data_IF_427782149383
#
_entry.id   IF_427782149383
#
_cell.length_a   1.000
_cell.length_b   1.000
_cell.length_c   1.000
_cell.angle_alpha   90.00
_cell.angle_beta   90.00
_cell.angle_gamma   90.00
#
_symmetry.space_group_name_H-M   'P 1'
#
loop_
_entity.id
_entity.type
_entity.pdbx_description
1 polymer ?
#
# COMPACT_ATOMS: atom_id res chain seq x y z
N UNK A 1 2.52 -16.94 -13.09
CA UNK A 1 4.03 -16.28 -13.56
C UNK A 1 4.71 -15.10 -13.01
N UNK A 2 4.48 -13.87 -13.09
CA UNK A 2 4.66 -12.20 -12.71
C UNK A 2 5.37 -12.61 -11.22
N UNK A 3 4.64 -12.78 -10.18
CA UNK A 3 4.80 -12.81 -9.24
C UNK A 3 6.39 -13.69 -9.00
N UNK A 4 5.90 -14.83 -9.77
CA UNK A 4 7.35 -15.80 -9.49
C UNK A 4 8.50 -15.26 -10.12
N UNK A 5 8.81 -14.54 -10.71
CA UNK A 5 9.42 -13.74 -11.99
C UNK A 5 10.06 -12.73 -10.91
N UNK A 6 9.14 -11.52 -10.57
CA UNK A 6 9.43 -10.68 -9.60
C UNK A 6 10.35 -10.77 -8.27
N UNK A 7 9.61 -12.02 -7.28
CA UNK A 7 10.81 -13.21 -6.49
C UNK A 7 11.91 -13.23 -6.33
N UNK A 8 12.22 -14.24 -7.42
CA UNK A 8 13.18 -14.54 -7.84
C UNK A 8 13.49 -13.51 -8.55
N UNK A 9 13.62 -12.35 -9.04
CA UNK A 9 14.40 -11.66 -9.70
C UNK A 9 14.95 -10.53 -8.35
N UNK A 10 14.09 -10.42 -7.27
CA UNK A 10 14.77 -9.64 -5.70
C UNK A 10 15.79 -10.67 -5.17
N UNK A 11 15.45 -12.02 -5.40
CA UNK A 11 16.06 -13.07 -4.34
C UNK A 11 16.46 -12.64 -3.05
N UNK A 12 15.41 -12.65 -2.23
CA UNK A 12 15.81 -12.15 -0.81
C UNK A 12 16.10 -11.03 -0.44
N UNK A 13 17.08 -10.03 -1.44
CA UNK A 13 17.18 -8.70 -1.11
C UNK A 13 16.89 -7.83 -0.50
N UNK A 14 15.58 -7.89 -0.75
CA UNK A 14 14.38 -6.98 -0.06
C UNK A 14 13.16 -7.69 0.03
N UNK A 15 12.43 -7.65 1.27
CA UNK A 15 11.06 -7.94 1.29
C UNK A 15 10.18 -7.71 0.44
N UNK A 16 9.50 -8.73 -0.17
CA UNK A 16 8.45 -8.43 -1.04
C UNK A 16 6.67 -8.52 -0.54
N UNK A 17 5.92 -8.02 -0.65
CA UNK A 17 4.81 -8.04 0.00
C UNK A 17 4.21 -8.46 -1.11
N UNK A 18 3.27 -9.26 -1.45
CA UNK A 18 2.25 -9.66 -2.60
C UNK A 18 0.95 -9.59 -2.28
N UNK A 19 0.09 -8.49 -3.38
CA UNK A 19 -1.16 -8.29 -3.10
C UNK A 19 -1.99 -9.44 -3.65
N UNK A 20 -2.51 -10.53 -2.66
CA UNK A 20 -3.70 -11.39 -2.89
C UNK A 20 -5.05 -10.75 -2.91
N UNK A 21 -5.09 -9.95 -2.85
CA UNK A 21 -7.19 -9.93 -2.86
C UNK A 21 -7.73 -10.55 -3.83
N UNK A 22 -8.85 -11.60 -3.71
CA UNK A 22 -9.86 -11.81 -4.18
C UNK A 22 -10.92 -12.08 -3.70
N UNK A 23 -12.18 -12.01 -4.55
CA UNK A 23 -13.47 -12.24 -3.78
C UNK A 23 -13.73 -13.63 -3.34
N UNK A 24 -13.56 -14.90 -3.70
CA UNK A 24 -13.12 -15.91 -3.27
C UNK A 24 -11.70 -15.80 -2.58
N UNK A 25 -12.70 -16.43 -0.76
CA UNK A 25 -11.10 -16.34 0.01
C UNK A 25 -10.43 -18.08 -0.11
N UNK A 26 -11.03 -18.94 -0.72
CA UNK A 26 -9.94 -20.48 -1.12
C UNK A 26 -9.11 -19.61 -2.23
N UNK A 27 -9.57 -18.91 -3.13
CA UNK A 27 -8.48 -18.61 -3.99
C UNK A 27 -7.59 -17.70 -3.78
N UNK A 28 -8.18 -16.16 -2.36
CA UNK A 28 -6.89 -15.81 -1.59
C UNK A 28 -6.03 -16.75 -0.83
N UNK A 29 -6.29 -17.80 -0.31
CA UNK A 29 -5.75 -18.64 0.91
C UNK A 29 -4.66 -19.49 -0.37
N UNK A 30 -5.00 -19.94 -1.31
CA UNK A 30 -4.29 -20.64 -2.44
C UNK A 30 -2.90 -19.25 -2.97
N UNK A 31 -3.15 -18.38 -3.57
CA UNK A 31 -2.34 -17.56 -3.82
C UNK A 31 -1.48 -16.47 -2.57
N UNK A 32 -2.18 -17.07 -1.23
CA UNK A 32 -1.46 -16.73 -0.33
C UNK A 32 -0.46 -17.23 -0.03
N UNK A 33 -0.57 -18.49 0.13
CA UNK A 33 0.22 -20.08 0.27
C UNK A 33 1.16 -20.15 -0.90
N UNK A 34 1.20 -19.42 -2.33
CA UNK A 34 2.17 -20.01 -3.60
C UNK A 34 2.91 -18.64 -3.38
N UNK A 35 2.28 -17.21 -2.98
CA UNK A 35 3.26 -16.50 -2.40
C UNK A 35 4.10 -16.66 -1.57
N UNK A 36 4.10 -17.06 0.00
CA UNK A 36 4.91 -17.25 0.78
C UNK A 36 5.80 -18.44 0.31
N UNK A 37 5.11 -19.72 0.09
CA UNK A 37 6.43 -20.84 -0.57
C UNK A 37 7.01 -20.24 -1.43
N UNK A 38 6.76 -19.06 -2.54
CA UNK A 38 7.51 -18.77 -3.49
C UNK A 38 8.80 -17.42 -2.92
N UNK A 39 8.71 -17.05 -1.49
CA UNK A 39 9.66 -16.44 -0.58
C UNK A 39 9.31 -14.91 -0.34
N UNK A 40 7.75 -14.69 -0.64
CA UNK A 40 7.28 -13.13 -0.14
C UNK A 40 7.09 -13.34 1.06
N UNK A 41 7.90 -12.05 1.66
CA UNK A 41 8.00 -11.53 3.13
C UNK A 41 6.80 -11.37 3.98
N UNK A 42 5.57 -10.97 3.21
CA UNK A 42 4.01 -10.91 3.55
C UNK A 42 2.83 -10.84 2.63
N UNK A 43 1.69 -10.83 2.48
CA UNK A 43 0.91 -10.44 1.77
C UNK A 43 0.11 -9.40 1.93
N UNK A 44 -0.60 -8.94 0.89
CA UNK A 44 -1.49 -7.52 1.49
C UNK A 44 -2.97 -8.13 0.76
N UNK A 45 -3.71 -7.66 2.01
CA UNK A 45 -5.71 -7.64 1.55
C UNK A 45 -5.94 -6.38 1.55
N UNK A 46 -6.89 -6.03 1.08
CA UNK A 46 -7.94 -5.01 0.65
C UNK A 46 -8.93 -5.74 0.88
N UNK A 47 -10.37 -4.59 1.51
CA UNK A 47 -11.39 -4.63 1.49
C UNK A 47 -12.33 -5.53 0.27
N UNK A 48 -13.30 -6.11 0.13
CA UNK A 48 -14.21 -6.75 -1.07
C UNK A 48 -14.88 -5.53 -1.14
N UNK A 49 -15.50 -5.16 -2.20
CA UNK A 49 -17.08 -4.28 -2.84
C UNK A 49 -18.05 -4.56 -1.77
N UNK A 50 -18.74 -3.98 -1.01
CA UNK A 50 -20.22 -4.28 -0.38
C UNK A 50 -20.07 -3.99 1.04
N UNK A 51 -18.93 -3.88 1.45
CA UNK A 51 -18.66 -4.00 3.16
C UNK A 51 -19.13 -2.26 3.34
N UNK A 52 -20.05 -2.11 4.09
CA UNK A 52 -20.33 -0.97 4.42
C UNK A 52 -20.41 -0.10 6.16
N UNK A 53 -20.42 -0.85 7.09
CA UNK A 53 -19.99 -0.92 8.00
C UNK A 53 -18.70 -1.76 8.66
N UNK A 54 -18.45 -1.55 9.72
CA UNK A 54 -17.48 -1.58 10.26
C UNK A 54 -17.12 -3.10 10.97
N UNK A 55 -18.66 -3.62 11.47
CA UNK A 55 -18.76 -4.84 11.89
C UNK A 55 -18.65 -5.86 10.61
N UNK A 56 -19.06 -5.61 9.15
CA UNK A 56 -19.05 -6.32 7.85
C UNK A 56 -17.53 -5.96 8.01
N UNK A 57 -16.50 -4.84 7.74
CA UNK A 57 -15.14 -4.91 7.56
C UNK A 57 -14.39 -6.05 8.66
N UNK A 58 -14.85 -5.86 9.70
CA UNK A 58 -13.99 -6.56 10.71
C UNK A 58 -14.20 -7.96 10.67
N UNK A 59 -15.57 -8.91 10.47
CA UNK A 59 -16.16 -9.88 9.66
C UNK A 59 -15.30 -10.58 8.66
N UNK A 60 -15.15 -9.76 7.73
CA UNK A 60 -14.20 -10.32 6.60
C UNK A 60 -12.84 -10.34 6.78
N UNK A 61 -12.45 -9.20 7.01
CA UNK A 61 -10.88 -9.32 7.56
C UNK A 61 -10.54 -10.40 8.46
N UNK A 62 -11.07 -10.28 9.67
CA UNK A 62 -10.91 -11.88 10.60
C UNK A 62 -10.99 -13.35 10.03
N UNK A 63 -12.32 -12.98 9.03
CA UNK A 63 -12.11 -14.27 8.30
C UNK A 63 -11.01 -14.58 7.44
N UNK A 64 -10.76 -14.13 6.36
CA UNK A 64 -9.44 -13.79 5.94
C UNK A 64 -8.14 -14.34 6.48
N UNK A 65 -7.97 -13.91 7.55
CA UNK A 65 -6.84 -13.61 8.73
C UNK A 65 -7.00 -15.06 9.34
N UNK A 66 -8.18 -15.85 9.47
CA UNK A 66 -8.03 -16.84 10.21
C UNK A 66 -7.79 -18.13 9.60
N UNK A 67 -8.23 -17.84 8.26
CA UNK A 67 -7.85 -18.67 7.01
C UNK A 67 -6.53 -19.08 6.39
N UNK A 68 -5.86 -17.67 6.69
CA UNK A 68 -4.58 -17.70 6.43
C UNK A 68 -3.93 -18.33 7.34
N UNK A 69 -3.97 -18.29 8.27
CA UNK A 69 -3.51 -19.04 9.76
C UNK A 69 -2.38 -17.66 10.54
N UNK A 70 -1.70 -17.83 11.79
CA UNK A 70 -1.18 -16.84 12.36
C UNK A 70 0.31 -16.72 11.74
N UNK A 71 1.03 -17.41 10.91
CA UNK A 71 2.35 -17.40 10.49
C UNK A 71 2.53 -16.72 9.23
N UNK A 72 1.57 -16.26 8.63
CA UNK A 72 1.44 -15.21 7.21
C UNK A 72 1.79 -14.05 7.51
N UNK A 73 2.58 -12.90 7.56
CA UNK A 73 2.33 -11.75 7.80
C UNK A 73 1.64 -10.93 7.19
N UNK A 74 0.43 -9.98 7.43
CA UNK A 74 -0.50 -9.52 6.59
C UNK A 74 -0.29 -8.03 6.70
N UNK A 75 -0.41 -7.23 5.55
CA UNK A 75 -0.42 -6.12 5.10
C UNK A 75 -2.08 -5.68 5.11
N UNK A 76 -2.88 -5.06 6.00
CA UNK A 76 -3.95 -4.51 5.63
C UNK A 76 -4.16 -3.01 4.22
N UNK A 77 -4.87 -2.95 3.79
CA UNK A 77 -5.27 -2.17 2.69
C UNK A 77 -6.19 -1.33 2.79
N UNK A 78 -5.91 -0.20 2.62
CA UNK A 78 -7.45 0.66 2.80
C UNK A 78 -6.74 1.63 1.74
N UNK A 79 -7.99 1.54 0.75
CA UNK A 79 -7.84 2.12 -0.11
C UNK A 79 -9.13 2.20 -0.77
N UNK A 80 -10.06 3.15 -0.22
CA UNK A 80 -11.57 3.81 -0.93
C UNK A 80 -11.82 4.12 -2.00
N UNK A 81 -11.03 4.65 -2.98
CA UNK A 81 -10.95 5.24 -4.26
C UNK A 81 -11.14 4.10 -5.19
N UNK A 82 -10.78 2.75 -5.03
CA UNK A 82 -10.84 1.57 -6.06
C UNK A 82 -11.78 0.47 -5.16
N UNK A 83 -11.67 0.54 -3.76
CA UNK A 83 -12.45 -0.73 -3.39
C UNK A 83 -13.82 -0.26 -2.32
N UNK A 84 -14.15 0.66 -2.71
CA UNK A 84 -15.66 1.57 -2.10
C UNK A 84 -15.38 1.29 -0.60
N UNK A 85 -14.25 0.87 0.06
CA UNK A 85 -14.97 0.00 1.21
C UNK A 85 -13.91 1.32 2.43
N UNK A 86 -14.61 1.79 3.07
CA UNK A 86 -14.42 2.69 4.15
C UNK A 86 -13.72 2.09 5.75
N UNK A 87 -12.24 1.75 5.59
CA UNK A 87 -12.18 1.82 7.46
C UNK A 87 -12.28 2.24 8.27
N UNK A 88 -12.72 2.63 9.18
CA UNK A 88 -12.83 3.33 10.21
C UNK A 88 -11.51 3.45 11.00
N UNK A 89 -10.65 4.29 11.86
CA UNK A 89 -9.88 3.63 13.27
C UNK A 89 -10.09 2.95 13.97
N UNK A 90 -11.22 2.95 14.50
CA UNK A 90 -11.70 2.02 15.34
C UNK A 90 -11.66 0.65 14.66
N UNK A 91 -12.25 -0.01 13.11
CA UNK A 91 -12.38 -1.59 12.77
C UNK A 91 -10.35 -1.92 12.85
N UNK A 92 -9.82 -0.24 12.10
CA UNK A 92 -8.74 -0.76 11.92
C UNK A 92 -8.04 -1.21 13.49
N UNK A 93 -7.63 -0.58 14.51
CA UNK A 93 -7.08 -0.60 15.94
C UNK A 93 -7.78 -2.13 16.47
N UNK A 94 -9.17 -2.40 16.31
CA UNK A 94 -9.61 -3.47 16.58
C UNK A 94 -9.09 -5.08 15.62
N UNK A 95 -8.91 -4.69 14.98
CA UNK A 95 -8.25 -5.64 13.66
C UNK A 95 -6.77 -5.79 14.60
N UNK A 96 -5.68 -4.85 14.39
CA UNK A 96 -4.43 -4.85 14.69
C UNK A 96 -4.21 -5.29 16.11
N UNK A 97 -5.35 -5.02 17.30
CA UNK A 97 -5.18 -6.07 18.57
C UNK A 97 -5.50 -7.57 18.45
N UNK A 98 -6.46 -7.76 17.58
CA UNK A 98 -7.10 -9.09 17.94
C UNK A 98 -6.13 -10.10 16.62
N UNK A 99 -5.20 -9.63 15.66
CA UNK A 99 -4.40 -10.22 15.13
C UNK A 99 -2.99 -10.14 14.94
N UNK A 100 -2.47 -10.30 15.53
CA UNK A 100 -0.77 -10.09 15.59
C UNK A 100 -0.13 -10.16 14.49
N UNK A 101 -0.79 -11.32 13.32
CA UNK A 101 -0.32 -11.45 12.12
C UNK A 101 -0.69 -10.16 11.33
N UNK A 102 -1.09 -9.04 11.45
CA UNK A 102 -1.04 -7.84 11.71
C UNK A 102 0.00 -6.77 11.52
N UNK A 103 1.10 -6.91 10.08
CA UNK A 103 2.56 -6.36 10.56
C UNK A 103 2.67 -5.03 10.19
N UNK A 104 1.83 -4.17 9.01
CA UNK A 104 1.73 -3.74 7.93
C UNK A 104 0.31 -3.08 7.36
N UNK A 105 0.12 -1.62 7.87
CA UNK A 105 -0.84 -0.79 7.16
C UNK A 105 -0.68 0.09 6.17
N UNK A 106 -1.03 -0.29 4.86
CA UNK A 106 -1.21 0.57 3.40
C UNK A 106 -2.38 1.35 3.54
N UNK A 107 -2.06 2.74 3.44
CA UNK A 107 -2.56 3.88 4.10
C UNK A 107 -2.90 4.49 2.66
N UNK A 108 -4.40 4.65 2.23
CA UNK A 108 -4.74 5.12 0.59
C UNK A 108 -6.20 5.80 0.67
N UNK A 109 -6.69 6.03 1.98
CA UNK A 109 -7.45 6.66 2.33
C UNK A 109 -7.31 8.49 1.53
N UNK A 110 -8.44 9.14 0.94
CA UNK A 110 -8.15 10.33 0.60
C UNK A 110 -9.29 11.32 1.01
N UNK A 111 -8.97 12.40 1.48
CA UNK A 111 -7.68 13.14 2.89
C UNK A 111 -7.75 12.00 3.56
N UNK A 112 -6.66 11.25 3.95
CA UNK A 112 -6.28 10.35 4.78
C UNK A 112 -5.66 11.21 6.13
N UNK A 113 -5.25 12.52 6.37
CA UNK A 113 -4.56 12.80 7.14
C UNK A 113 -4.55 12.60 8.33
N UNK A 114 -5.70 13.32 9.07
CA UNK A 114 -6.47 12.86 10.47
C UNK A 114 -6.77 11.33 11.03
N UNK A 115 -7.00 10.13 9.94
CA UNK A 115 -6.51 8.87 10.28
C UNK A 115 -5.28 8.78 10.56
N UNK A 116 -4.30 9.05 9.68
CA UNK A 116 -3.19 8.80 9.88
C UNK A 116 -2.57 8.75 11.04
N UNK A 117 -3.02 10.38 11.62
CA UNK A 117 -2.61 11.17 12.94
C UNK A 117 -3.63 10.27 13.91
N UNK A 118 -4.17 10.05 13.91
CA UNK A 118 -4.98 8.80 15.14
C UNK A 118 -4.17 7.82 15.08
N UNK A 119 -3.97 7.17 13.84
CA UNK A 119 -3.46 5.61 14.00
C UNK A 119 -2.37 5.44 14.82
N UNK A 120 -1.65 7.00 14.76
CA UNK A 120 -0.21 6.86 15.40
C UNK A 120 -0.15 7.12 16.39
N UNK A 121 -1.51 7.89 16.95
CA UNK A 121 -1.69 8.32 18.66
C UNK A 121 -2.58 6.75 18.80
N UNK A 122 -2.53 6.05 18.64
CA UNK A 122 -3.40 4.84 19.37
C UNK A 122 -2.35 4.12 20.01
N UNK A 123 -1.62 3.53 19.93
CA UNK A 123 -0.29 3.06 20.69
C UNK A 123 -0.24 3.59 22.02
N UNK A 124 -0.47 5.28 22.23
CA UNK A 124 0.04 6.00 23.10
C UNK A 124 -1.05 6.37 24.20
N UNK A 125 -2.40 6.39 23.71
CA UNK A 125 -3.71 6.26 23.76
C UNK A 125 -4.56 5.80 24.56
N UNK A 126 -4.58 4.32 23.54
CA UNK A 126 -5.28 3.18 23.32
C UNK A 126 -4.74 1.56 24.04
N UNK A 127 -3.42 1.61 23.97
CA UNK A 127 -2.85 0.74 24.15
C UNK A 127 -2.61 -0.61 22.71
N UNK A 128 -3.12 0.25 21.70
CA UNK A 128 -3.08 -0.33 21.00
C UNK A 128 -1.36 -1.05 19.92
N UNK A 129 -1.04 -1.97 19.73
CA UNK A 129 0.19 -2.12 19.20
C UNK A 129 0.61 -1.77 18.02
N UNK A 130 1.95 -1.21 17.95
CA UNK A 130 2.51 -0.21 17.06
C UNK A 130 2.63 -1.38 15.31
N UNK A 131 1.86 -0.34 14.42
CA UNK A 131 2.12 -1.16 12.86
C UNK A 131 2.74 -0.11 11.79
N UNK A 132 3.58 -0.50 11.25
CA UNK A 132 4.20 0.24 9.86
C UNK A 132 3.29 0.11 9.05
N UNK A 133 3.19 1.77 9.05
CA UNK A 133 1.97 2.42 8.15
C UNK A 133 2.41 3.19 6.89
N UNK A 134 2.82 2.54 5.61
CA UNK A 134 2.71 2.82 4.18
C UNK A 134 1.63 3.89 3.53
N UNK A 135 1.95 4.93 3.26
CA UNK A 135 1.62 5.74 2.17
C UNK A 135 1.95 5.04 1.40
N UNK A 136 0.12 5.43 0.41
CA UNK A 136 0.17 5.31 -0.94
C UNK A 136 0.23 5.83 -2.03
N UNK A 137 -1.42 6.12 -2.71
CA UNK A 137 -1.80 7.15 -3.75
C UNK A 137 -1.03 7.70 -4.25
N UNK A 138 0.18 7.36 -5.01
CA UNK A 138 2.01 7.44 -6.37
C UNK A 138 2.57 8.40 -5.33
N UNK A 139 2.58 8.65 -3.80
CA UNK A 139 2.94 9.60 -2.49
C UNK A 139 2.40 10.74 -3.10
N UNK A 140 1.26 10.97 -3.69
CA UNK A 140 1.17 12.42 -3.76
C UNK A 140 0.79 12.95 -2.33
N UNK A 141 0.76 12.47 -1.07
CA UNK A 141 0.95 13.52 0.48
C UNK A 141 1.95 12.58 1.19
N UNK A 142 3.22 12.88 0.06
CA UNK A 142 4.11 11.74 1.21
C UNK A 142 5.14 12.55 2.06
N UNK A 143 5.20 14.03 1.89
CA UNK A 143 5.90 14.83 2.80
C UNK A 143 4.47 15.40 4.03
N UNK A 144 3.90 15.12 3.80
CA UNK A 144 2.44 15.73 4.94
C UNK A 144 2.26 14.09 5.38
N UNK A 145 2.29 12.97 4.95
CA UNK A 145 2.10 11.52 5.60
C UNK A 145 3.29 11.44 6.40
N UNK A 146 4.34 11.60 6.02
CA UNK A 146 6.03 11.52 6.72
C UNK A 146 5.59 12.37 7.58
N UNK A 147 5.22 13.64 8.11
CA UNK A 147 5.52 14.73 9.30
C UNK A 147 4.46 14.15 10.36
N UNK A 148 3.04 13.40 10.13
CA UNK A 148 2.28 12.51 10.85
C UNK A 148 2.23 11.51 10.96
N UNK A 149 4.24 10.74 11.06
CA UNK A 149 4.63 9.59 11.35
C UNK A 149 4.55 8.29 10.44
N UNK A 150 4.34 8.41 9.21
CA UNK A 150 4.47 7.62 8.00
C UNK A 150 5.42 6.49 8.07
N UNK A 151 5.65 5.18 7.75
CA UNK A 151 7.35 4.75 8.60
C UNK A 151 7.81 5.02 6.55
N UNK A 152 6.92 5.02 5.90
CA UNK A 152 7.31 5.21 4.82
C UNK A 152 6.70 5.39 3.19
N UNK A 153 6.58 4.84 2.32
CA UNK A 153 5.87 4.86 0.98
C UNK A 153 5.79 3.73 -0.01
N UNK A 154 4.25 2.78 -0.02
CA UNK A 154 4.53 2.13 -1.15
C UNK A 154 3.35 2.32 -2.43
N UNK A 155 4.02 3.02 -3.24
CA UNK A 155 3.50 3.79 -4.74
C UNK A 155 4.55 3.03 -5.36
N UNK A 156 3.29 3.15 -6.79
CA UNK A 156 3.61 2.77 -8.22
C UNK A 156 3.87 3.97 -8.82
N UNK A 157 4.59 5.17 -8.31
CA UNK A 157 5.17 6.40 -8.87
C UNK A 157 6.51 5.90 -10.12
N UNK A 158 6.46 6.22 -11.18
CA UNK A 158 7.17 5.79 -12.48
C UNK A 158 8.72 6.42 -12.10
N UNK A 159 8.92 7.28 -10.82
CA UNK A 159 10.46 7.73 -10.23
C UNK A 159 10.42 7.34 -9.07
N UNK A 160 10.86 5.56 -8.41
CA UNK A 160 10.86 5.53 -7.58
C UNK A 160 12.12 5.85 -6.71
N UNK A 161 13.04 6.33 -7.38
CA UNK A 161 14.31 6.67 -6.93
C UNK A 161 13.74 8.14 -6.09
N UNK A 162 13.04 8.88 -6.75
CA UNK A 162 12.93 10.47 -6.35
C UNK A 162 12.18 9.83 -4.80
N UNK A 163 10.86 9.13 -4.61
CA UNK A 163 10.59 8.72 -3.25
C UNK A 163 11.37 8.62 -2.48
N UNK A 164 12.28 7.43 -2.83
CA UNK A 164 13.66 6.88 -1.65
C UNK A 164 14.18 8.59 -1.45
N UNK A 165 14.85 9.19 -2.00
CA UNK A 165 15.52 10.41 -2.05
C UNK A 165 14.62 11.02 -0.99
N UNK A 166 13.27 11.59 -1.59
CA UNK A 166 13.08 12.57 -0.63
C UNK A 166 12.73 11.56 1.12
N UNK A 167 12.39 10.28 1.26
CA UNK A 167 12.17 9.58 2.52
C UNK A 167 13.75 9.31 3.16
N UNK A 168 14.91 9.40 2.56
CA UNK A 168 15.88 9.44 2.78
C UNK A 168 16.43 10.53 3.47
N UNK A 169 16.31 11.63 2.88
CA UNK A 169 16.57 13.63 3.22
C UNK A 169 15.61 13.54 4.29
N UNK A 170 14.04 13.24 4.53
CA UNK A 170 13.41 13.60 5.98
C UNK A 170 14.02 12.25 6.81
N UNK A 171 14.36 11.30 6.84
CA UNK A 171 14.71 10.51 7.93
C UNK A 171 15.97 10.47 8.64
N UNK A 172 17.08 11.95 7.75
CA UNK A 172 18.17 12.64 7.84
C UNK A 172 18.06 13.90 8.68
N UNK A 173 16.55 14.20 9.04
CA UNK A 173 16.62 15.56 10.23
C UNK A 173 16.54 16.65 8.88
N UNK A 174 16.23 16.74 7.53
CA UNK A 174 16.35 17.59 6.35
C UNK A 174 14.75 17.08 5.45
N UNK A 175 14.03 17.61 6.47
CA UNK A 175 12.64 18.06 5.99
C UNK A 175 12.45 19.08 5.04
N UNK A 176 12.81 20.06 5.22
CA UNK A 176 12.66 21.01 3.99
C UNK A 176 13.50 20.96 3.00
N UNK A 177 14.77 20.05 2.92
CA UNK A 177 15.39 19.49 1.04
C UNK A 177 14.62 18.84 0.63
N UNK A 178 13.75 17.88 1.73
CA UNK A 178 13.45 16.95 0.91
C UNK A 178 11.74 17.36 0.56
N UNK A 179 10.97 18.58 0.84
CA UNK A 179 10.12 18.99 0.65
C UNK A 179 10.19 19.69 -0.52
N UNK A 180 11.47 20.34 -0.94
CA UNK A 180 11.85 21.09 -2.00
C UNK A 180 12.56 20.20 -3.10
N UNK A 181 12.71 19.02 -2.92
CA UNK A 181 12.91 17.96 -3.94
C UNK A 181 11.46 17.71 -4.39
N UNK A 182 10.96 17.22 -3.63
CA UNK A 182 9.46 16.38 -3.53
C UNK A 182 8.81 17.92 -4.60
N UNK A 183 8.85 18.92 -4.23
CA UNK A 183 8.00 20.06 -5.19
C UNK A 183 7.78 20.17 -6.38
N UNK A 184 9.46 19.52 -7.10
CA UNK A 184 9.86 20.12 -8.38
C UNK A 184 8.54 18.86 -9.48
N UNK A 185 8.53 17.85 -8.51
CA UNK A 185 8.31 16.74 -9.07
C UNK A 185 7.04 16.78 -9.13
N UNK A 186 6.21 17.47 -8.01
CA UNK A 186 4.37 17.50 -7.75
C UNK A 186 3.96 17.55 -9.11
N UNK A 187 3.79 18.28 -9.86
CA UNK A 187 2.97 18.35 -11.34
C UNK A 187 2.81 16.74 -11.75
N UNK A 188 4.23 16.52 -11.66
CA UNK A 188 4.06 14.72 -12.26
C UNK A 188 3.08 13.86 -11.72
N UNK A 189 3.82 14.07 -10.32
CA UNK A 189 3.24 12.76 -9.06
C UNK A 189 1.14 13.36 -9.28
N UNK A 190 0.83 14.11 -9.52
CA UNK A 190 -0.38 14.64 -9.65
C UNK A 190 -1.05 14.16 -11.13
N UNK A 191 -0.41 14.36 -12.31
CA UNK A 191 -0.35 13.48 -13.31
C UNK A 191 -0.91 12.28 -13.44
N UNK A 192 0.16 11.48 -12.87
CA UNK A 192 0.12 9.89 -13.19
C UNK A 192 -0.67 9.50 -11.67
N UNK A 193 -1.48 10.61 -10.77
CA UNK A 193 -2.80 9.97 -10.08
C UNK A 193 -4.05 10.25 -10.07
N UNK A 194 -3.88 10.87 -11.84
CA UNK A 194 -5.41 10.70 -12.06
C UNK A 194 -5.99 9.41 -12.59
N UNK A 195 -7.18 9.22 -12.11
CA UNK A 195 -8.03 8.18 -12.22
C UNK A 195 -8.25 8.07 -14.17
N UNK A 196 -8.27 6.95 -14.45
CA UNK A 196 -8.50 6.70 -16.24
C UNK A 196 -6.85 6.57 -16.67
N UNK A 197 -6.37 7.80 -16.65
CA UNK A 197 -5.52 8.58 -17.55
C UNK A 197 -4.02 7.61 -16.94
N UNK A 198 -4.03 7.92 -15.76
CA UNK A 198 -2.74 7.89 -14.70
C UNK A 198 -1.97 6.31 -15.30
N UNK A 199 -2.50 5.48 -15.20
CA UNK A 199 -1.67 4.28 -16.29
C UNK A 199 -1.03 4.24 -16.89
N UNK A 200 -2.23 5.24 -18.24
CA UNK A 200 -1.16 5.21 -19.45
C UNK A 200 -0.23 6.18 -19.21
N UNK A 201 -0.37 7.13 -18.66
CA UNK A 201 0.98 8.21 -18.43
C UNK A 201 1.95 7.49 -17.78
N UNK A 202 1.74 6.96 -16.81
CA UNK A 202 3.16 5.72 -15.98
C UNK A 202 3.91 4.71 -17.11
N UNK A 203 3.24 4.34 -17.79
CA UNK A 203 3.77 3.36 -18.58
C UNK A 203 4.57 4.32 -20.22
N UNK A 204 4.04 5.60 -20.38
CA UNK A 204 4.48 6.22 -21.39
C UNK A 204 5.95 6.43 -20.88
N UNK A 205 6.12 7.24 -19.50
CA UNK A 205 6.98 7.43 -18.60
C UNK A 205 8.08 6.57 -18.46
N UNK A 206 7.54 5.43 -18.34
CA UNK A 206 8.53 3.90 -17.90
C UNK A 206 9.49 3.97 -20.04
N UNK A 207 8.27 4.04 -20.64
CA UNK A 207 8.99 3.44 -22.08
C UNK A 207 10.09 4.61 -22.30
N UNK A 208 9.56 6.01 -22.01
CA UNK A 208 10.55 7.45 -22.51
C UNK A 208 11.92 7.05 -21.51
N UNK A 209 12.00 6.05 -20.51
CA UNK A 209 12.85 5.97 -19.82
C UNK A 209 13.77 5.03 -20.35
N UNK A 210 13.21 3.93 -21.21
CA UNK A 210 13.89 2.56 -21.37
C UNK A 210 13.18 1.53 -21.23
N UNK A 211 12.60 1.82 -20.06
CA UNK A 211 12.53 0.20 -19.01
C UNK A 211 11.05 -0.80 -19.54
N UNK A 212 9.96 0.00 -20.53
CA UNK A 212 9.26 -0.56 -21.24
C UNK A 212 9.61 -0.48 -22.51
N UNK A 213 9.17 -1.47 -23.33
CA UNK A 213 9.27 -1.50 -24.63
C UNK A 213 8.42 -0.82 -25.55
N UNK A 214 7.25 -0.99 -24.59
CA UNK A 214 5.35 -0.30 -25.52
C UNK A 214 4.90 0.33 -24.49
N UNK A 215 4.29 1.65 -24.08
CA UNK A 215 3.01 2.11 -23.42
C UNK A 215 2.01 1.07 -23.76
N UNK A 216 1.47 0.33 -24.20
CA UNK A 216 0.28 -0.31 -24.72
C UNK A 216 0.22 -0.42 -23.62
N UNK A 217 -1.57 -0.30 -22.98
CA UNK A 217 -2.50 -0.83 -21.70
C UNK A 217 -3.16 -2.12 -22.58
N UNK A 218 -3.25 -2.97 -21.37
CA UNK A 218 -4.44 -4.15 -21.86
C UNK A 218 -5.56 -3.49 -21.78
N UNK A 219 -6.62 -4.01 -22.77
CA UNK A 219 -7.87 -3.64 -23.04
C UNK A 219 -8.57 -4.19 -21.67
N UNK A 220 -9.59 -3.78 -21.20
CA UNK A 220 -10.22 -2.39 -21.44
C UNK A 220 -9.30 -1.36 -21.29
N UNK A 221 -8.45 -1.36 -20.86
CA UNK A 221 -7.17 -0.17 -20.36
C UNK A 221 -7.08 1.26 -20.90
N UNK A 222 -6.67 2.58 -20.36
CA UNK A 222 -6.70 3.51 -21.34
C UNK A 222 -5.23 3.60 -22.06
N UNK A 223 -5.10 3.92 -23.33
CA UNK A 223 -4.83 4.03 -24.23
C UNK A 223 -3.49 5.38 -24.43
#
# INVERSE_FOLDING_TARGET
QFMHRALRRVNGQRPVIVGVSNPGVDNLVVLSREAMNSGAAGVMVSGIPGLKTDEQVYRYFSQVIHALGPEIPVCLQDYPPTTTVYLSVGVINRLITDFPSIKMFKHEDCPGHRKLSSLRRAPETEGVRRVSILSGNGGLYMPQELHRGADGVMSGFAFPALLASVYEMFMADRADDAEDLYDIYLPLIRHEQQFGLGLALRKETLRRQGVLASAKSRDPGPS
#
